data_IF_761077331376
#
_entry.id   IF_761077331376
#
_cell.length_a   1.000
_cell.length_b   1.000
_cell.length_c   1.000
_cell.angle_alpha   90.00
_cell.angle_beta   90.00
_cell.angle_gamma   90.00
#
_symmetry.space_group_name_H-M   'P 1'
#
loop_
_entity.id
_entity.type
_entity.pdbx_description
1 polymer ?
#
# COMPACT_ATOMS: atom_id res chain seq x y z
N UNK A 1 13.22 2.87 -9.75
CA UNK A 1 14.72 2.97 -9.88
C UNK A 1 14.83 1.56 -10.61
N UNK A 2 16.01 1.89 -11.97
CA UNK A 2 16.94 0.69 -12.09
C UNK A 2 17.97 0.55 -11.34
N UNK A 3 18.23 -0.12 -10.49
CA UNK A 3 20.09 -0.32 -9.90
C UNK A 3 20.71 -1.40 -10.56
N UNK A 4 22.32 -1.11 -11.08
CA UNK A 4 23.23 -1.98 -11.59
C UNK A 4 23.15 -3.06 -10.89
N UNK A 5 23.10 -3.61 -9.64
CA UNK A 5 23.37 -4.79 -8.89
C UNK A 5 21.74 -5.56 -8.42
N UNK A 6 21.09 -4.81 -8.81
CA UNK A 6 19.03 -5.72 -8.52
C UNK A 6 18.80 -5.32 -10.01
N UNK A 7 17.79 -6.41 -10.24
CA UNK A 7 16.61 -6.79 -11.21
C UNK A 7 15.41 -7.10 -10.02
N UNK A 8 14.48 -6.30 -10.00
CA UNK A 8 12.78 -5.75 -9.66
C UNK A 8 12.20 -6.72 -10.64
N UNK A 9 11.44 -8.32 -9.42
CA UNK A 9 10.87 -9.06 -9.77
C UNK A 9 9.48 -8.99 -9.94
N UNK A 10 9.03 -7.72 -9.82
CA UNK A 10 7.64 -6.90 -9.94
C UNK A 10 6.78 -7.79 -9.09
N UNK A 11 6.98 -8.06 -7.94
CA UNK A 11 5.83 -8.86 -7.33
C UNK A 11 5.03 -8.33 -6.72
N UNK A 12 5.06 -7.39 -5.98
CA UNK A 12 3.85 -6.27 -5.88
C UNK A 12 3.97 -4.94 -6.23
N UNK A 13 2.75 -4.62 -6.38
CA UNK A 13 3.27 -2.97 -6.65
C UNK A 13 2.49 -2.13 -5.76
N UNK A 14 3.48 -1.42 -4.85
CA UNK A 14 3.13 -0.98 -4.05
C UNK A 14 2.92 0.97 -4.18
N UNK A 15 1.92 1.66 -3.69
CA UNK A 15 2.13 2.67 -3.54
C UNK A 15 1.69 3.49 -2.09
N UNK A 16 2.46 4.72 -1.97
CA UNK A 16 2.38 5.52 -0.54
C UNK A 16 1.80 6.91 -0.75
N UNK A 17 0.75 6.71 -0.30
CA UNK A 17 -0.15 8.30 0.46
C UNK A 17 1.29 9.18 0.41
N UNK A 18 0.96 10.15 0.18
CA UNK A 18 1.73 11.81 0.87
C UNK A 18 0.68 12.13 2.18
N UNK A 19 1.45 12.49 3.27
CA UNK A 19 0.54 12.93 4.58
C UNK A 19 -0.45 14.20 4.17
N UNK A 20 -0.28 14.57 3.07
CA UNK A 20 -1.25 15.94 2.77
C UNK A 20 -2.10 14.99 1.75
N UNK A 21 -2.02 14.42 1.79
CA UNK A 21 -3.17 13.27 0.40
C UNK A 21 -4.66 13.76 0.67
N UNK A 22 -5.65 14.17 -0.18
CA UNK A 22 -7.10 14.46 -0.25
C UNK A 22 -8.05 12.98 0.59
N UNK A 23 -7.24 11.85 0.30
CA UNK A 23 -7.86 10.76 1.21
C UNK A 23 -6.52 9.88 2.25
N UNK A 24 -7.05 9.34 2.52
CA UNK A 24 -6.07 8.05 3.86
C UNK A 24 -6.01 6.76 2.78
N UNK A 25 -5.40 5.85 3.34
CA UNK A 25 -5.08 4.77 2.87
C UNK A 25 -6.33 3.91 3.29
N UNK A 26 -7.00 4.25 3.96
CA UNK A 26 -8.03 2.97 4.52
C UNK A 26 -9.59 3.68 3.61
N UNK A 27 -9.54 4.46 3.33
CA UNK A 27 -10.51 5.39 2.75
C UNK A 27 -10.38 5.43 1.36
N UNK A 28 -9.12 4.95 0.70
CA UNK A 28 -8.80 4.62 -0.64
C UNK A 28 -9.20 3.45 -1.05
N UNK A 29 -8.59 1.94 -0.36
CA UNK A 29 -8.71 0.85 -0.36
C UNK A 29 -10.41 0.88 -0.27
N UNK A 30 -11.42 1.58 0.89
CA UNK A 30 -12.74 1.09 1.21
C UNK A 30 -13.35 1.52 -0.62
N UNK A 31 -13.23 2.66 -1.34
CA UNK A 31 -13.13 2.97 -2.51
C UNK A 31 -13.03 2.37 -3.60
N UNK A 32 -11.73 1.55 -3.57
CA UNK A 32 -11.54 0.77 -4.36
C UNK A 32 -12.10 -0.41 -4.88
N UNK A 33 -12.54 -0.92 -3.13
CA UNK A 33 -13.15 -2.29 -3.22
C UNK A 33 -14.49 -1.78 -3.57
N UNK A 34 -15.05 -0.76 -3.41
CA UNK A 34 -16.20 -0.56 -3.90
C UNK A 34 -16.78 -1.00 -5.83
N UNK A 35 -15.39 -0.38 -6.48
CA UNK A 35 -15.45 -0.69 -7.94
C UNK A 35 -14.73 -2.14 -8.19
N UNK A 36 -14.85 -3.83 -7.00
CA UNK A 36 -14.26 -4.47 -7.10
C UNK A 36 -13.12 -4.53 -7.34
N UNK A 37 -12.36 -3.52 -6.88
CA UNK A 37 -10.69 -3.75 -6.46
C UNK A 37 -10.07 -4.16 -5.35
N UNK A 38 -10.12 -5.32 -5.38
CA UNK A 38 -8.99 -5.57 -4.10
C UNK A 38 -7.53 -4.94 -4.03
N UNK A 39 -7.63 -4.71 -2.68
CA UNK A 39 -6.15 -4.04 -2.45
C UNK A 39 -5.96 -4.38 -0.53
N UNK A 40 -4.52 -4.12 -0.59
CA UNK A 40 -4.02 -4.92 0.84
C UNK A 40 -2.97 -3.60 1.27
N UNK A 41 -3.26 -3.43 2.60
CA UNK A 41 -2.07 -2.82 3.17
C UNK A 41 -0.62 -3.36 3.50
N UNK A 42 0.29 -2.02 3.31
CA UNK A 42 1.35 -2.54 3.43
C UNK A 42 1.76 -3.37 4.46
N UNK A 43 2.92 -4.47 4.97
CA UNK A 43 2.76 -5.08 6.08
C UNK A 43 3.22 -4.52 7.52
N UNK A 44 3.14 -5.07 8.55
CA UNK A 44 2.40 -4.48 10.18
C UNK A 44 3.81 -4.33 10.34
N UNK A 45 4.48 -3.38 10.79
CA UNK A 45 6.08 -3.14 11.40
C UNK A 45 5.95 -4.34 12.72
N UNK A 46 6.83 -5.30 12.97
CA UNK A 46 7.20 -5.87 13.63
C UNK A 46 7.09 -5.28 15.23
N UNK A 47 7.47 -4.21 15.76
CA UNK A 47 7.75 -3.40 16.87
C UNK A 47 6.18 -2.85 17.24
N UNK A 48 5.06 -2.76 16.07
CA UNK A 48 4.05 -2.68 16.06
C UNK A 48 3.06 -4.27 16.54
N UNK A 49 3.83 -5.67 16.55
CA UNK A 49 2.83 -6.50 16.59
C UNK A 49 2.28 -6.86 17.86
N UNK A 50 0.83 -6.82 17.91
CA UNK A 50 0.54 -7.19 19.57
C UNK A 50 0.85 -7.92 20.01
N UNK A 51 1.30 -9.46 19.62
CA UNK A 51 1.42 -10.23 20.53
C UNK A 51 3.41 -10.29 20.75
N UNK A 52 3.87 -9.55 19.71
CA UNK A 52 5.44 -9.03 20.64
C UNK A 52 5.61 -7.90 21.55
N UNK A 53 4.53 -7.17 21.48
CA UNK A 53 4.60 -6.03 22.39
C UNK A 53 4.46 -6.81 23.92
N UNK A 54 3.13 -7.47 23.70
CA UNK A 54 2.78 -8.46 25.05
C UNK A 54 3.61 -8.95 25.54
N UNK A 55 4.56 -9.99 24.68
CA UNK A 55 6.44 -10.44 25.37
C UNK A 55 6.70 -9.42 25.77
N UNK A 56 6.29 -8.13 25.56
CA UNK A 56 7.64 -7.33 26.22
C UNK A 56 8.52 -6.76 25.33
N UNK A 57 8.79 -7.51 24.16
CA UNK A 57 9.72 -7.15 22.75
C UNK A 57 9.25 -5.56 22.51
N UNK A 58 10.09 -4.69 22.21
CA UNK A 58 10.60 -3.60 21.65
C UNK A 58 9.07 -2.65 21.81
N UNK A 59 9.36 -2.70 23.62
CA UNK A 59 8.40 -0.97 24.31
C UNK A 59 9.06 0.44 24.18
N UNK A 60 10.23 0.57 23.60
CA UNK A 60 10.39 1.85 23.13
C UNK A 60 11.27 2.18 22.04
N UNK A 61 10.65 1.18 21.08
CA UNK A 61 11.10 1.32 19.56
C UNK A 61 10.18 2.15 19.04
N UNK A 62 10.68 3.29 18.24
CA UNK A 62 10.24 4.07 17.48
C UNK A 62 10.47 4.19 15.91
N UNK A 63 10.30 3.84 15.29
CA UNK A 63 10.91 3.49 13.47
C UNK A 63 9.85 4.41 12.40
N UNK A 64 9.69 5.57 12.56
CA UNK A 64 8.49 6.51 11.96
C UNK A 64 8.65 6.10 10.37
N UNK A 65 9.92 5.49 9.86
CA UNK A 65 9.50 5.50 7.99
C UNK A 65 8.85 4.00 7.92
N UNK A 66 9.18 2.87 8.62
CA UNK A 66 8.39 1.90 8.95
C UNK A 66 6.68 2.34 9.39
N UNK A 67 6.37 3.05 10.44
CA UNK A 67 5.22 3.49 10.45
C UNK A 67 4.71 4.10 9.91
N UNK A 68 5.14 5.03 9.29
CA UNK A 68 4.45 5.75 8.10
C UNK A 68 4.34 5.09 6.50
N UNK A 69 5.21 4.09 6.27
CA UNK A 69 4.57 3.15 5.10
C UNK A 69 3.40 2.72 5.15
N UNK A 70 3.38 1.93 6.96
CA UNK A 70 2.46 0.72 7.03
C UNK A 70 1.02 1.68 7.60
N UNK A 71 1.24 2.48 7.12
CA UNK A 71 0.11 3.15 7.93
C UNK A 71 -0.53 3.79 6.26
N UNK A 72 0.36 4.19 5.19
CA UNK A 72 0.08 5.01 4.14
C UNK A 72 -0.28 3.98 2.76
N UNK A 73 0.65 2.89 2.81
CA UNK A 73 1.32 2.40 2.07
C UNK A 73 0.26 1.34 1.73
N UNK A 74 -0.40 0.64 0.59
CA UNK A 74 -0.73 -0.30 -0.06
C UNK A 74 -0.22 -0.80 -1.01
N UNK A 75 -0.74 -2.45 -1.59
CA UNK A 75 -0.51 -2.91 -2.55
C UNK A 75 -1.51 -2.48 -3.60
N UNK A 76 -1.50 -2.31 -4.15
CA UNK A 76 -2.37 -2.74 -5.89
C UNK A 76 -2.96 -4.31 -6.19
N UNK A 77 -3.75 -4.21 -7.25
CA UNK A 77 -3.46 -5.99 -7.73
C UNK A 77 -2.36 -5.91 -8.90
N UNK A 78 -1.64 -7.22 -8.24
CA UNK A 78 -0.56 -7.53 -9.62
C UNK A 78 -0.93 -9.28 -9.62
N UNK A 79 -0.10 -9.54 -10.75
CA UNK A 79 -0.30 -11.11 -11.17
C UNK A 79 -0.40 -11.18 -12.44
N UNK A 80 0.31 -12.55 -12.74
CA UNK A 80 0.84 -12.89 -13.83
C UNK A 80 -0.68 -13.01 -14.97
N UNK A 81 -1.92 -13.26 -14.23
CA UNK A 81 -2.77 -13.27 -14.61
C UNK A 81 -3.81 -11.83 -14.99
N UNK A 82 -3.02 -10.56 -14.51
CA UNK A 82 -3.82 -9.70 -15.04
C UNK A 82 -3.89 -8.88 -16.18
N UNK A 83 -4.73 -8.74 -16.87
CA UNK A 83 -4.86 -8.36 -18.33
C UNK A 83 -4.30 -6.95 -18.16
N UNK A 84 -4.37 -6.13 -19.22
CA UNK A 84 -3.80 -5.07 -19.38
C UNK A 84 -4.99 -3.77 -19.47
N UNK A 85 -6.12 -4.75 -19.86
CA UNK A 85 -7.52 -3.71 -19.69
C UNK A 85 -7.80 -3.54 -18.36
N UNK A 86 -7.44 -5.00 -17.36
CA UNK A 86 -7.92 -4.35 -16.06
C UNK A 86 -6.82 -3.42 -14.71
N UNK A 87 -5.56 -3.47 -15.66
CA UNK A 87 -4.72 -2.64 -15.02
C UNK A 87 -4.99 -1.32 -15.59
N UNK A 88 -5.73 -0.43 -16.22
CA UNK A 88 -6.03 0.71 -17.27
C UNK A 88 -7.57 0.67 -16.34
N UNK A 89 -8.38 -0.26 -16.21
CA UNK A 89 -9.34 -0.53 -15.57
C UNK A 89 -9.11 0.26 -13.95
N UNK A 90 -7.73 -0.41 -12.93
CA UNK A 90 -7.77 0.18 -11.48
C UNK A 90 -6.75 1.55 -11.93
N UNK A 91 -6.14 2.22 -13.02
CA UNK A 91 -5.36 3.03 -13.07
C UNK A 91 -6.49 4.48 -12.85
N UNK A 92 -7.48 4.07 -13.76
CA UNK A 92 -8.61 5.23 -14.28
C UNK A 92 -9.45 5.00 -13.32
N UNK A 93 -9.65 4.31 -12.10
CA UNK A 93 -10.75 4.62 -10.96
C UNK A 93 -10.10 5.23 -10.01
N UNK A 94 -8.21 4.95 -9.49
CA UNK A 94 -7.57 5.52 -8.81
C UNK A 94 -7.29 7.26 -9.50
N UNK A 95 -7.42 7.33 -10.74
CA UNK A 95 -7.62 8.70 -11.59
C UNK A 95 -9.22 9.59 -10.92
N UNK A 96 -9.99 8.72 -11.14
CA UNK A 96 -10.97 9.17 -10.83
C UNK A 96 -11.09 9.48 -9.06
N UNK A 97 -10.49 9.05 -8.52
CA UNK A 97 -10.83 9.30 -7.50
C UNK A 97 -9.84 10.37 -6.63
N UNK A 98 -9.10 10.87 -7.52
CA UNK A 98 -7.80 11.76 -7.15
C UNK A 98 -8.38 12.92 -7.56
N UNK A 99 -9.03 12.93 -8.89
CA UNK A 99 -9.13 14.11 -9.89
C UNK A 99 -11.05 14.67 -9.43
N UNK A 100 -11.62 14.19 -9.21
CA UNK A 100 -12.62 14.28 -8.67
C UNK A 100 -12.33 15.61 -7.88
N UNK A 101 -12.26 17.29 -7.94
CA UNK A 101 -12.47 18.45 -7.49
C UNK A 101 -14.40 18.41 -7.03
#
# INVERSE_FOLDING_TARGET
KKTKYAKNIYWVYGIVLKKKSIINAESLMKKLKSFGIETRNFFWPLHKQPILNKMGLFKKVKLPVSENLAKNGIYLPTGIALTLSQQKFVINKIKKIFLKK
#
